data_IF_291210275251
#
_entry.id   IF_291210275251
#
_cell.length_a   1.000
_cell.length_b   1.000
_cell.length_c   1.000
_cell.angle_alpha   90.00
_cell.angle_beta   90.00
_cell.angle_gamma   90.00
#
_symmetry.space_group_name_H-M   'P 1'
#
loop_
_entity.id
_entity.type
_entity.pdbx_description
1 polymer ?
#
# COMPACT_ATOMS: atom_id res chain seq x y z
N UNK A 1 -25.24 27.65 -6.97
CA UNK A 1 -26.50 26.98 -7.15
C UNK A 1 -26.64 26.10 -8.04
N UNK A 2 -26.20 24.94 -7.88
CA UNK A 2 -26.26 23.70 -8.74
C UNK A 2 -26.41 22.70 -8.49
N UNK A 3 -27.95 22.30 -8.68
CA UNK A 3 -28.93 21.11 -8.31
C UNK A 3 -28.82 19.95 -8.98
N UNK A 4 -29.21 19.07 -8.57
CA UNK A 4 -28.73 17.54 -9.17
C UNK A 4 -30.13 17.18 -9.42
N UNK A 5 -30.22 16.86 -10.81
CA UNK A 5 -31.73 16.09 -11.37
C UNK A 5 -32.19 15.00 -10.72
N UNK A 6 -33.06 15.05 -10.31
CA UNK A 6 -34.14 13.87 -9.79
C UNK A 6 -34.31 12.84 -11.19
N UNK A 7 -34.19 11.83 -11.21
CA UNK A 7 -34.74 10.67 -12.46
C UNK A 7 -35.94 10.26 -11.78
N UNK A 8 -36.79 10.31 -12.48
CA UNK A 8 -38.00 9.46 -12.56
C UNK A 8 -38.07 8.55 -12.19
N UNK A 9 -39.04 8.08 -11.07
CA UNK A 9 -38.96 6.37 -10.51
C UNK A 9 -39.89 5.44 -11.49
N UNK A 10 -39.48 4.43 -11.75
CA UNK A 10 -39.76 3.24 -11.78
C UNK A 10 -39.16 1.81 -11.70
N UNK A 11 -39.69 1.25 -10.66
CA UNK A 11 -38.92 0.55 -9.98
C UNK A 11 -37.99 -0.84 -10.39
N UNK A 12 -37.24 -0.52 -9.55
CA UNK A 12 -36.14 -2.34 -10.06
C UNK A 12 -34.98 -2.10 -9.14
N UNK A 13 -35.09 -2.38 -7.80
CA UNK A 13 -33.90 -2.58 -6.54
C UNK A 13 -32.50 -2.63 -6.81
N UNK A 14 -31.56 -1.75 -7.30
CA UNK A 14 -30.15 -2.13 -7.14
C UNK A 14 -29.49 -0.64 -6.49
N UNK A 15 -28.62 -1.24 -5.58
CA UNK A 15 -28.30 -0.21 -4.46
C UNK A 15 -26.78 0.33 -5.17
N UNK A 16 -27.32 1.57 -5.91
CA UNK A 16 -26.26 2.22 -6.20
C UNK A 16 -25.28 3.22 -5.78
N UNK A 17 -24.61 3.15 -4.83
CA UNK A 17 -23.80 3.89 -3.77
C UNK A 17 -23.15 5.36 -4.83
N UNK A 18 -23.81 6.43 -5.11
CA UNK A 18 -23.62 8.19 -6.00
C UNK A 18 -22.91 8.27 -4.93
N UNK A 19 -21.91 8.52 -5.20
CA UNK A 19 -20.20 9.18 -4.30
C UNK A 19 -20.42 10.66 -4.98
N UNK A 20 -20.71 11.21 -4.27
CA UNK A 20 -20.45 12.78 -4.59
C UNK A 20 -19.28 13.12 -3.91
N UNK A 21 -18.63 13.24 -4.65
CA UNK A 21 -16.95 13.53 -4.87
C UNK A 21 -16.98 14.83 -4.41
N UNK A 22 -16.70 14.95 -2.94
CA UNK A 22 -16.06 16.43 -2.68
C UNK A 22 -14.62 16.77 -2.63
N UNK A 23 -14.32 17.51 -3.56
CA UNK A 23 -12.79 18.11 -4.30
C UNK A 23 -12.62 18.76 -2.87
N UNK A 24 -11.41 18.09 -2.14
CA UNK A 24 -10.70 18.18 -1.25
C UNK A 24 -8.92 18.60 -1.76
N UNK A 25 -9.15 20.06 -1.91
CA UNK A 25 -7.49 20.55 -2.15
C UNK A 25 -6.71 20.40 -0.87
N UNK A 26 -6.06 19.86 -1.00
CA UNK A 26 -4.62 18.95 -0.16
C UNK A 26 -3.65 20.33 -0.21
N UNK A 27 -3.40 21.49 0.81
CA UNK A 27 -2.39 22.30 0.93
C UNK A 27 -1.35 21.14 1.38
N UNK A 28 -0.72 20.80 0.95
CA UNK A 28 0.61 19.96 1.19
C UNK A 28 1.99 20.83 2.03
N UNK A 29 1.58 21.15 3.44
CA UNK A 29 2.64 21.59 4.01
C UNK A 29 4.69 20.85 3.97
N UNK A 30 4.78 21.57 3.05
CA UNK A 30 6.47 20.95 2.71
C UNK A 30 7.22 21.09 3.90
N UNK A 31 7.20 19.95 4.46
CA UNK A 31 8.55 19.51 5.17
C UNK A 31 9.67 20.30 5.08
N UNK A 32 10.06 20.82 5.72
CA UNK A 32 11.69 21.19 5.51
C UNK A 32 12.63 20.40 5.98
N UNK A 33 13.41 19.44 4.55
CA UNK A 33 13.98 18.40 4.77
C UNK A 33 15.11 18.95 5.27
N UNK A 34 15.28 17.96 6.39
CA UNK A 34 17.20 18.75 6.86
C UNK A 34 17.88 17.63 6.39
N UNK A 35 18.16 17.80 5.27
CA UNK A 35 19.25 17.05 4.59
C UNK A 35 20.63 16.45 5.61
N UNK A 36 20.54 15.57 6.48
CA UNK A 36 21.45 15.07 7.11
C UNK A 36 21.92 13.96 5.64
N UNK A 37 23.47 14.15 5.61
CA UNK A 37 23.87 13.49 4.33
C UNK A 37 24.23 11.97 5.31
N UNK A 38 23.84 11.45 5.73
CA UNK A 38 23.86 9.97 6.65
C UNK A 38 22.70 9.29 4.85
N UNK A 39 23.56 8.98 3.81
CA UNK A 39 22.14 8.02 3.31
C UNK A 39 21.81 7.03 4.03
N UNK A 40 20.41 7.29 4.43
CA UNK A 40 19.41 6.08 5.30
C UNK A 40 19.59 5.01 4.32
N UNK A 41 20.22 3.99 4.37
CA UNK A 41 20.01 2.90 3.62
C UNK A 41 19.17 1.96 4.23
N UNK A 42 17.84 2.22 3.46
CA UNK A 42 16.97 0.84 4.10
C UNK A 42 17.15 -0.70 3.30
N UNK A 43 16.82 -1.76 4.18
CA UNK A 43 16.70 -2.88 3.47
C UNK A 43 15.43 -3.65 4.21
N UNK A 44 14.34 -3.64 3.38
CA UNK A 44 13.32 -4.57 3.40
C UNK A 44 13.07 -5.96 2.72
N UNK A 45 13.13 -6.92 3.77
CA UNK A 45 12.34 -8.08 3.34
C UNK A 45 11.10 -8.45 4.02
N UNK A 46 10.47 -8.78 2.69
CA UNK A 46 9.27 -8.73 2.87
C UNK A 46 8.16 -10.17 3.18
N UNK A 47 7.68 -11.00 4.51
CA UNK A 47 7.30 -11.59 4.50
C UNK A 47 5.99 -11.96 5.10
N UNK A 48 5.25 -12.51 4.06
CA UNK A 48 3.66 -12.69 4.06
C UNK A 48 2.92 -13.72 5.46
N UNK A 49 2.10 -13.77 6.08
CA UNK A 49 1.82 -14.82 6.77
C UNK A 49 0.60 -15.24 5.54
N UNK A 50 0.59 -16.76 5.66
CA UNK A 50 -0.42 -17.68 4.58
C UNK A 50 -0.71 -19.17 5.86
N UNK A 51 -1.41 -19.48 5.42
CA UNK A 51 -2.13 -20.82 5.94
C UNK A 51 -1.97 -22.28 4.79
N UNK A 52 -0.94 -22.58 5.28
CA UNK A 52 -0.55 -23.78 4.25
C UNK A 52 -1.39 -25.53 4.93
N UNK A 53 -2.09 -26.31 4.59
CA UNK A 53 -2.76 -27.09 4.96
C UNK A 53 -3.65 -26.68 6.41
N UNK A 54 -4.46 -27.64 6.82
CA UNK A 54 -5.69 -26.20 7.35
C UNK A 54 -5.64 -25.65 8.69
N UNK A 55 -4.13 -26.47 9.19
CA UNK A 55 -3.95 -25.39 10.39
C UNK A 55 -2.13 -25.03 10.85
N UNK A 56 -1.59 -24.83 9.38
CA UNK A 56 -0.33 -24.58 9.77
C UNK A 56 -0.08 -23.00 9.32
N UNK A 57 0.08 -22.40 10.02
CA UNK A 57 1.00 -20.74 9.39
C UNK A 57 2.23 -20.73 8.89
N UNK A 58 2.65 -20.67 7.60
CA UNK A 58 3.33 -20.04 6.93
C UNK A 58 4.09 -18.91 6.90
N UNK A 59 4.95 -18.37 6.27
CA UNK A 59 5.48 -17.31 5.76
C UNK A 59 6.22 -16.98 4.61
N UNK A 60 5.62 -17.07 3.29
CA UNK A 60 6.02 -16.48 2.26
C UNK A 60 6.40 -15.03 1.79
N UNK A 61 7.72 -15.48 0.84
CA UNK A 61 8.21 -14.38 0.05
C UNK A 61 7.22 -13.40 -0.54
N UNK A 62 7.11 -12.51 -0.67
CA UNK A 62 6.21 -11.71 -1.53
C UNK A 62 6.36 -11.53 -2.91
N UNK A 63 7.93 -11.77 -3.01
CA UNK A 63 8.63 -11.47 -4.59
C UNK A 63 8.72 -13.39 -5.40
N UNK A 64 8.55 -14.02 -4.19
CA UNK A 64 8.72 -15.38 -4.77
C UNK A 64 7.43 -16.72 -4.22
N UNK A 65 7.92 -18.01 -4.51
CA UNK A 65 6.75 -19.00 -4.10
C UNK A 65 7.40 -19.77 -3.13
N UNK A 66 8.34 -19.28 -2.38
CA UNK A 66 9.34 -19.92 -1.24
C UNK A 66 8.42 -19.27 -0.38
N UNK A 67 8.13 -20.24 0.75
CA UNK A 67 7.56 -20.16 2.54
C UNK A 67 8.65 -20.90 3.41
N UNK A 68 8.11 -20.51 4.11
CA UNK A 68 9.12 -20.96 5.71
C UNK A 68 8.21 -21.39 6.88
N UNK A 69 8.55 -21.95 7.84
CA UNK A 69 7.40 -22.18 8.84
C UNK A 69 7.75 -21.39 9.97
N UNK A 70 8.80 -20.63 9.66
CA UNK A 70 8.95 -19.35 10.82
C UNK A 70 9.01 -18.25 9.85
N UNK A 71 8.66 -16.28 10.79
CA UNK A 71 9.01 -15.98 10.36
C UNK A 71 10.43 -15.14 9.96
N UNK A 72 11.78 -16.17 10.77
CA UNK A 72 12.93 -15.62 10.73
C UNK A 72 13.74 -16.38 9.39
N UNK A 73 13.51 -17.81 9.31
CA UNK A 73 13.73 -18.21 8.34
C UNK A 73 13.19 -17.70 6.86
N UNK A 74 11.79 -17.06 7.14
CA UNK A 74 11.67 -15.98 5.88
C UNK A 74 12.18 -15.08 5.59
N UNK A 75 12.99 -14.37 7.02
CA UNK A 75 13.51 -12.96 6.82
C UNK A 75 15.05 -13.48 6.28
N UNK A 76 15.66 -14.50 6.80
CA UNK A 76 16.93 -14.71 6.15
C UNK A 76 16.98 -15.09 5.11
N UNK A 77 16.03 -15.82 3.89
CA UNK A 77 15.77 -16.83 2.89
C UNK A 77 15.40 -15.59 1.93
N UNK A 78 14.29 -14.44 2.21
CA UNK A 78 13.99 -14.22 1.47
C UNK A 78 14.74 -12.97 0.55
N UNK A 79 14.42 -12.36 -0.59
CA UNK A 79 15.27 -11.48 -1.43
C UNK A 79 14.78 -10.14 -0.41
N UNK A 80 16.26 -9.49 0.18
CA UNK A 80 15.79 -8.39 0.34
C UNK A 80 15.26 -7.07 -1.16
N UNK A 81 14.60 -5.98 -0.50
CA UNK A 81 14.66 -4.95 -1.11
C UNK A 81 15.46 -3.71 -0.85
N UNK A 82 16.02 -3.25 -1.58
CA UNK A 82 16.69 -2.09 -1.56
C UNK A 82 16.00 -0.49 -2.30
N UNK A 83 15.12 -0.41 -1.92
CA UNK A 83 14.61 0.78 -2.83
C UNK A 83 15.64 1.73 -3.05
N UNK A 84 15.34 2.57 -4.35
CA UNK A 84 15.99 4.02 -4.73
C UNK A 84 15.15 4.56 -4.10
N UNK A 85 15.64 6.49 -3.53
CA UNK A 85 14.82 6.84 -3.50
C UNK A 85 14.91 7.72 -4.69
N UNK A 86 13.92 8.16 -5.14
CA UNK A 86 13.96 9.42 -6.53
C UNK A 86 14.91 10.39 -6.32
N UNK A 87 15.57 10.97 -7.31
CA UNK A 87 16.60 12.00 -7.11
C UNK A 87 15.77 13.26 -6.92
N UNK A 88 16.35 14.21 -5.82
CA UNK A 88 15.96 15.05 -5.09
C UNK A 88 15.45 16.01 -6.44
N UNK A 89 14.30 16.46 -6.17
CA UNK A 89 13.88 17.91 -7.53
C UNK A 89 15.55 18.66 -7.55
N UNK A 90 15.87 18.98 -8.15
CA UNK A 90 16.85 20.80 -8.44
C UNK A 90 16.04 21.69 -8.17
N UNK A 91 15.81 22.76 -7.05
CA UNK A 91 15.70 24.15 -6.94
C UNK A 91 16.21 25.04 -7.72
#
# INVERSE_FOLDING_TARGET
LIGCPQLLETGGTRRSHSDCLTNTSSNATVANVVTSRYERKINLTFCSADIFMPFVTCYCCQNTRRCYKTRDECRANCPACNPRCPPQPST
#
